data_IF_834857637684
#
_entry.id   IF_834857637684
#
_cell.length_a   1.000
_cell.length_b   1.000
_cell.length_c   1.000
_cell.angle_alpha   90.00
_cell.angle_beta   90.00
_cell.angle_gamma   90.00
#
_symmetry.space_group_name_H-M   'P 1'
#
loop_
_entity.id
_entity.type
_entity.pdbx_description
1 polymer ?
#
# COMPACT_ATOMS: atom_id res chain seq x y z
N UNK A 1 49.06 -12.41 35.35
CA UNK A 1 48.05 -11.42 35.46
C UNK A 1 47.67 -10.86 33.66
N UNK A 2 47.19 -11.45 32.98
CA UNK A 2 46.95 -11.34 31.78
C UNK A 2 45.08 -11.40 31.24
N UNK A 3 44.15 -10.04 32.07
CA UNK A 3 42.83 -10.77 31.34
C UNK A 3 42.66 -10.98 30.18
N UNK A 4 41.64 -12.39 29.95
CA UNK A 4 41.18 -12.54 28.88
C UNK A 4 40.23 -10.99 27.96
N UNK A 5 40.91 -10.95 26.08
CA UNK A 5 40.06 -10.16 25.66
C UNK A 5 38.49 -10.74 25.27
N UNK A 6 37.80 -9.61 25.41
CA UNK A 6 36.03 -10.27 25.55
C UNK A 6 35.93 -10.40 23.96
N UNK A 7 35.82 -11.06 22.80
CA UNK A 7 35.29 -11.13 21.30
C UNK A 7 34.02 -10.87 21.49
N UNK A 8 33.27 -9.79 21.56
CA UNK A 8 31.87 -9.08 21.28
C UNK A 8 31.66 -9.95 19.63
N UNK A 9 30.64 -10.63 20.00
CA UNK A 9 29.93 -11.23 19.11
C UNK A 9 29.22 -10.39 17.84
N UNK A 10 29.69 -9.93 16.93
CA UNK A 10 28.34 -9.31 16.53
C UNK A 10 26.93 -9.91 15.81
N UNK A 11 26.14 -9.90 16.77
CA UNK A 11 24.68 -10.59 16.59
C UNK A 11 23.99 -10.11 15.12
N UNK A 12 24.52 -10.66 13.72
CA UNK A 12 23.29 -10.55 12.87
C UNK A 12 22.08 -10.88 13.89
N UNK A 13 21.75 -9.22 13.25
CA UNK A 13 20.28 -9.11 13.49
C UNK A 13 19.57 -9.73 11.93
N UNK A 14 18.77 -10.47 12.00
CA UNK A 14 17.77 -11.23 11.13
C UNK A 14 17.12 -9.98 10.79
N UNK A 15 17.25 -9.92 9.19
CA UNK A 15 16.29 -9.02 8.69
C UNK A 15 15.07 -8.64 9.57
N UNK A 16 14.50 -7.72 10.18
CA UNK A 16 13.00 -7.47 10.64
C UNK A 16 12.41 -7.59 9.04
N UNK A 17 11.25 -8.32 9.10
CA UNK A 17 10.82 -8.78 8.23
C UNK A 17 9.98 -7.19 7.37
N UNK A 18 10.95 -6.93 6.33
CA UNK A 18 10.35 -5.30 5.84
C UNK A 18 9.25 -5.29 5.93
N UNK A 19 8.48 -3.96 6.20
CA UNK A 19 6.72 -3.83 5.84
C UNK A 19 6.76 -4.13 4.54
N UNK A 20 5.82 -4.65 3.95
CA UNK A 20 5.09 -4.80 2.60
C UNK A 20 4.26 -3.64 2.31
N UNK A 21 4.63 -2.93 1.94
CA UNK A 21 4.34 -1.23 0.94
C UNK A 21 2.71 -2.07 0.34
N UNK A 22 2.86 -2.43 -0.52
CA UNK A 22 1.90 -3.19 -1.81
C UNK A 22 1.48 -4.25 -1.99
N UNK A 23 0.51 -4.67 -1.59
CA UNK A 23 -0.32 -6.01 -1.11
C UNK A 23 -1.44 -6.77 -2.36
N UNK A 24 -1.93 -7.53 -2.33
CA UNK A 24 -3.40 -8.18 -2.91
C UNK A 24 -3.91 -8.25 -1.48
N UNK A 25 -5.27 -7.58 -1.91
CA UNK A 25 -5.55 -8.02 -0.17
C UNK A 25 -7.59 -8.05 -0.79
N UNK A 26 -8.35 -8.73 -0.10
CA UNK A 26 -9.89 -8.40 -0.43
C UNK A 26 -10.56 -7.56 0.40
N UNK A 27 -11.35 -6.72 -0.20
CA UNK A 27 -12.88 -5.67 0.66
C UNK A 27 -13.76 -6.85 1.01
N UNK A 28 -13.30 -6.84 2.52
CA UNK A 28 -14.50 -7.34 3.45
C UNK A 28 -15.39 -6.53 3.85
N UNK A 29 -15.55 -5.55 3.80
CA UNK A 29 -16.70 -4.75 3.81
C UNK A 29 -16.83 -3.45 2.84
N UNK A 30 -17.68 -2.90 2.48
CA UNK A 30 -18.66 -1.95 1.64
C UNK A 30 -19.12 -0.92 2.46
N UNK A 31 -19.21 0.47 3.25
CA UNK A 31 -20.02 0.58 4.05
C UNK A 31 -19.95 2.31 3.26
N UNK A 32 -21.43 2.48 3.01
CA UNK A 32 -21.76 4.21 2.57
C UNK A 32 -21.16 5.28 3.93
N UNK A 33 -20.12 5.60 3.45
CA UNK A 33 -19.49 7.02 3.80
C UNK A 33 -20.03 8.25 3.63
N UNK A 34 -20.42 9.39 4.05
CA UNK A 34 -20.03 10.87 3.82
C UNK A 34 -20.67 11.00 2.43
N UNK A 35 -21.73 11.75 2.00
CA UNK A 35 -21.28 12.43 0.89
C UNK A 35 -20.40 14.19 1.20
N UNK A 36 -19.61 14.13 0.13
CA UNK A 36 -18.45 15.65 0.43
C UNK A 36 -19.06 16.25 -0.61
N UNK A 37 -19.90 17.33 -0.76
CA UNK A 37 -20.17 18.11 -1.62
C UNK A 37 -21.61 17.51 -2.59
N UNK A 38 -20.93 17.12 -3.89
CA UNK A 38 -21.46 16.78 -4.99
C UNK A 38 -20.46 15.45 -5.10
N UNK A 39 -19.57 14.70 -4.50
CA UNK A 39 -18.94 13.59 -4.85
C UNK A 39 -19.58 12.79 -3.80
N UNK A 40 -19.77 11.53 -4.43
CA UNK A 40 -20.38 10.45 -3.90
C UNK A 40 -19.00 9.40 -3.31
N UNK A 41 -18.93 9.11 -1.83
CA UNK A 41 -18.02 8.29 -1.80
C UNK A 41 -18.00 6.54 -1.07
N UNK A 42 -17.44 5.91 -0.93
CA UNK A 42 -17.41 4.88 -0.49
C UNK A 42 -16.01 4.42 0.92
N UNK A 43 -16.59 3.79 2.14
CA UNK A 43 -15.64 3.79 2.59
C UNK A 43 -15.14 1.98 2.40
N UNK A 44 -14.41 1.49 2.39
CA UNK A 44 -14.23 -0.02 1.90
C UNK A 44 -13.21 -0.64 3.23
N UNK A 45 -13.62 -1.60 3.52
CA UNK A 45 -12.64 -2.23 4.01
C UNK A 45 -12.04 -3.41 3.88
N UNK A 46 -10.40 -3.25 3.99
CA UNK A 46 -9.92 -4.23 3.82
C UNK A 46 -8.88 -4.97 4.55
N UNK A 47 -9.17 -6.26 4.44
CA UNK A 47 -8.92 -7.31 4.93
C UNK A 47 -9.14 -7.35 6.90
N UNK A 48 -10.60 -6.70 7.12
CA UNK A 48 -11.14 -6.58 8.40
C UNK A 48 -10.01 -5.96 8.92
N UNK A 49 -9.02 -5.22 8.39
CA UNK A 49 -7.97 -4.49 9.29
C UNK A 49 -7.88 -2.78 8.81
N UNK A 50 -8.30 -2.35 7.54
CA UNK A 50 -7.76 -1.11 6.98
C UNK A 50 -9.18 -0.44 6.48
N UNK A 51 -9.67 0.62 7.00
CA UNK A 51 -10.55 1.44 6.28
C UNK A 51 -10.13 2.25 5.05
N UNK A 52 -10.28 2.48 4.48
CA UNK A 52 -10.09 3.42 3.18
C UNK A 52 -11.33 4.36 2.39
N UNK A 53 -11.17 5.61 2.32
CA UNK A 53 -12.47 6.12 1.71
C UNK A 53 -11.80 6.67 0.01
N UNK A 54 -12.91 5.79 -0.62
CA UNK A 54 -13.04 5.82 -2.01
C UNK A 54 -13.27 6.70 -2.59
N UNK A 55 -13.79 7.35 -3.87
CA UNK A 55 -15.00 7.53 -4.80
C UNK A 55 -15.81 6.46 -4.88
N UNK A 56 -16.64 6.66 -5.16
CA UNK A 56 -18.00 5.16 -4.86
C UNK A 56 -17.10 4.50 -6.79
N UNK A 57 -16.97 3.94 -6.79
CA UNK A 57 -16.37 3.02 -7.92
C UNK A 57 -17.50 1.56 -7.94
N UNK A 58 -17.24 0.53 -8.88
CA UNK A 58 -17.77 -0.94 -9.54
C UNK A 58 -17.59 -1.52 -8.62
N UNK A 59 -16.42 -1.49 -7.74
CA UNK A 59 -15.82 -2.52 -6.41
C UNK A 59 -17.30 -3.23 -5.22
N UNK A 60 -17.08 -4.06 -5.18
CA UNK A 60 -18.28 -5.55 -4.67
C UNK A 60 -17.20 -6.23 -3.28
N UNK A 61 -17.86 -6.50 -2.48
CA UNK A 61 -17.82 -7.32 -1.25
C UNK A 61 -17.01 -8.31 -1.78
N UNK A 62 -15.92 -8.79 -1.82
CA UNK A 62 -15.12 -10.28 -1.97
C UNK A 62 -13.85 -9.73 -3.25
N UNK A 63 -14.27 -8.79 -4.11
CA UNK A 63 -13.03 -8.06 -5.03
C UNK A 63 -11.70 -8.20 -4.15
N UNK A 64 -11.36 -8.52 -5.13
CA UNK A 64 -9.39 -8.63 -4.42
C UNK A 64 -8.63 -7.25 -5.35
N UNK A 65 -7.69 -6.20 -4.46
CA UNK A 65 -7.59 -5.18 -4.94
C UNK A 65 -5.99 -5.03 -4.55
N UNK A 66 -5.16 -4.00 -5.06
CA UNK A 66 -4.07 -3.59 -4.71
C UNK A 66 -4.09 -2.95 -3.13
N UNK A 67 -3.86 -2.87 -2.68
CA UNK A 67 -4.19 -2.43 -1.12
C UNK A 67 -2.34 -1.74 -0.87
N UNK A 68 -2.23 -0.24 -0.55
CA UNK A 68 -1.28 0.28 -0.59
C UNK A 68 -1.21 0.72 0.97
N UNK A 69 -0.07 0.62 1.78
CA UNK A 69 -0.14 1.06 2.64
C UNK A 69 0.17 2.78 3.58
N UNK A 70 -0.06 2.83 4.48
CA UNK A 70 0.47 4.37 4.56
C UNK A 70 1.91 4.43 4.62
N UNK A 71 2.28 5.94 4.11
CA UNK A 71 3.77 5.68 3.83
C UNK A 71 4.12 5.38 2.39
N UNK A 72 3.18 4.69 1.97
CA UNK A 72 3.57 4.39 0.46
C UNK A 72 3.87 5.56 -0.70
N UNK A 73 5.10 5.90 -1.16
CA UNK A 73 5.21 6.94 -2.30
C UNK A 73 5.19 6.15 -3.46
N UNK A 74 3.54 6.75 -4.48
CA UNK A 74 3.14 6.07 -5.24
C UNK A 74 3.60 7.20 -6.47
N UNK A 75 4.75 6.83 -7.40
CA UNK A 75 4.77 7.61 -8.47
C UNK A 75 3.90 7.77 -9.44
N UNK A 76 4.07 9.22 -9.90
CA UNK A 76 2.32 9.67 -10.86
C UNK A 76 2.84 9.17 -12.43
N UNK A 77 3.74 8.65 -12.71
CA UNK A 77 4.17 7.79 -13.85
C UNK A 77 4.07 6.52 -13.98
N UNK A 78 3.84 5.94 -12.34
CA UNK A 78 3.38 4.38 -12.32
C UNK A 78 2.25 3.98 -12.41
N UNK A 79 0.95 5.14 -12.33
CA UNK A 79 0.00 5.38 -12.21
C UNK A 79 -1.24 6.36 -12.51
N UNK A 80 -2.25 5.78 -13.11
CA UNK A 80 -2.90 6.93 -13.67
C UNK A 80 -3.71 7.75 -12.46
N UNK A 81 -3.06 8.36 -12.00
CA UNK A 81 -4.13 9.14 -10.50
C UNK A 81 -4.71 10.09 -11.26
N UNK A 82 -5.84 9.75 -10.38
CA UNK A 82 -7.58 10.90 -10.36
C UNK A 82 -7.51 12.31 -10.28
N UNK A 83 -7.58 13.36 -11.11
CA UNK A 83 -7.48 14.70 -11.31
C UNK A 83 -7.61 15.57 -10.16
N UNK A 84 -7.92 15.00 -9.17
CA UNK A 84 -8.33 15.23 -7.82
C UNK A 84 -7.03 15.51 -7.37
N UNK A 85 -5.98 14.40 -7.29
CA UNK A 85 -5.08 13.57 -6.46
C UNK A 85 -4.00 14.39 -6.96
N UNK A 86 -3.76 15.01 -8.57
CA UNK A 86 -2.80 15.79 -9.05
C UNK A 86 -2.49 16.84 -8.37
N UNK A 87 -3.19 17.70 -7.87
CA UNK A 87 -3.16 18.65 -6.70
C UNK A 87 -2.05 18.18 -5.36
N UNK A 88 -2.02 17.08 -5.05
CA UNK A 88 -1.62 16.85 -3.75
C UNK A 88 -0.50 15.85 -3.85
N UNK A 89 0.36 15.89 -5.05
CA UNK A 89 1.74 15.33 -5.32
C UNK A 89 2.90 15.97 -3.91
N UNK A 90 3.32 14.86 -3.95
CA UNK A 90 4.62 15.15 -3.33
C UNK A 90 5.72 14.95 -3.72
N UNK A 91 6.98 15.57 -4.04
CA UNK A 91 8.35 15.00 -4.73
C UNK A 91 9.03 13.98 -3.54
N UNK A 92 9.73 13.08 -4.05
CA UNK A 92 10.88 12.23 -3.41
C UNK A 92 12.17 12.49 -4.06
N UNK A 93 13.11 12.26 -4.13
CA UNK A 93 14.07 11.90 -4.92
C UNK A 93 13.84 12.22 -7.00
N UNK A 94 13.66 13.88 -6.77
CA UNK A 94 13.35 14.35 -7.95
C UNK A 94 11.89 13.78 -8.65
N UNK A 95 11.32 12.57 -8.13
CA UNK A 95 10.10 11.72 -8.78
C UNK A 95 8.91 12.81 -8.09
N UNK A 96 7.86 13.39 -8.92
CA UNK A 96 6.73 13.44 -8.32
C UNK A 96 5.55 12.36 -7.98
N UNK A 97 4.89 12.49 -7.19
CA UNK A 97 4.34 10.90 -6.98
C UNK A 97 2.95 11.78 -5.39
N UNK A 98 2.42 10.39 -5.34
CA UNK A 98 1.16 10.45 -4.16
C UNK A 98 1.82 9.70 -2.73
N UNK A 99 1.81 10.56 -2.24
CA UNK A 99 2.23 9.79 -0.48
C UNK A 99 1.31 9.23 0.17
N UNK A 100 0.91 8.15 0.18
CA UNK A 100 -0.23 7.52 0.89
C UNK A 100 -0.12 7.80 2.38
N UNK A 101 -1.16 8.44 3.00
CA UNK A 101 -1.38 9.07 4.65
C UNK A 101 -2.56 8.69 4.94
N UNK A 102 -2.37 8.50 6.84
CA UNK A 102 -3.75 8.51 7.42
C UNK A 102 -3.92 9.88 7.21
N UNK A 103 -5.70 9.53 7.15
CA UNK A 103 -6.61 10.92 6.87
C UNK A 103 -8.22 10.82 7.54
N UNK A 104 -8.07 11.74 8.14
CA UNK A 104 -10.11 11.70 8.38
C UNK A 104 -10.53 12.43 7.23
N UNK A 105 -11.73 11.58 6.50
CA UNK A 105 -12.26 11.57 5.40
C UNK A 105 -13.46 11.58 5.83
N UNK A 106 -14.40 12.57 5.99
CA UNK A 106 -15.80 13.05 6.49
C UNK A 106 -15.94 12.59 7.60
N UNK A 107 -15.29 12.56 9.01
CA UNK A 107 -15.52 11.54 10.45
C UNK A 107 -15.24 10.04 10.50
N UNK A 108 -14.57 9.79 8.92
CA UNK A 108 -14.47 7.82 8.96
C UNK A 108 -12.57 8.35 8.60
N UNK A 109 -11.85 7.48 9.60
CA UNK A 109 -10.39 7.30 9.18
C UNK A 109 -10.16 6.11 7.76
N UNK A 110 -9.22 7.07 7.10
CA UNK A 110 -8.77 6.63 5.41
C UNK A 110 -7.11 6.22 5.85
N UNK A 111 -6.89 4.82 5.97
CA UNK A 111 -5.86 4.63 5.65
C UNK A 111 -5.05 3.67 5.02
N UNK A 112 -4.52 4.30 3.57
CA UNK A 112 -4.14 3.58 2.51
C UNK A 112 -4.72 4.12 1.30
N UNK A 113 -4.80 3.07 0.40
CA UNK A 113 -4.84 3.46 -0.76
C UNK A 113 -5.31 2.04 -1.22
N UNK A 114 -6.51 2.46 -2.41
CA UNK A 114 -6.28 0.95 -3.32
C UNK A 114 -6.88 1.43 -4.83
N UNK A 115 -6.29 0.58 -5.36
CA UNK A 115 -6.57 0.49 -6.85
C UNK A 115 -6.88 -1.08 -7.27
N UNK A 116 -7.61 -0.94 -8.48
CA UNK A 116 -7.80 -2.16 -9.44
C UNK A 116 -7.13 -3.40 -9.86
N UNK A 117 -6.69 -4.41 -9.64
CA UNK A 117 -6.06 -4.98 -10.07
C UNK A 117 -5.10 -4.58 -11.89
N UNK A 118 -6.74 -4.27 -12.28
CA UNK A 118 -6.90 -4.56 -13.57
C UNK A 118 -5.98 -2.92 -14.07
N UNK A 119 -5.68 -2.28 -13.50
CA UNK A 119 -5.06 -1.26 -13.20
C UNK A 119 -3.33 -1.58 -13.75
N UNK A 120 -2.90 -2.60 -13.29
CA UNK A 120 -1.53 -2.96 -13.00
C UNK A 120 -1.14 -4.19 -13.91
N UNK A 121 -1.24 -4.35 -15.27
CA UNK A 121 -1.40 -5.71 -15.94
C UNK A 121 0.25 -6.58 -15.92
N UNK A 122 1.48 -6.22 -15.05
CA UNK A 122 2.17 -7.10 -14.61
C UNK A 122 1.87 -7.18 -13.71
N UNK A 123 1.41 -7.06 -12.49
CA UNK A 123 0.50 -7.69 -11.54
C UNK A 123 -0.32 -8.14 -11.58
N UNK A 124 -1.30 -8.02 -12.23
CA UNK A 124 -2.57 -9.28 -13.24
C UNK A 124 -2.19 -10.77 -13.09
N UNK A 125 -0.38 -10.92 -14.04
CA UNK A 125 -0.63 -11.33 -15.08
C UNK A 125 0.88 -12.49 -14.30
N UNK A 126 0.98 -11.81 -12.91
CA UNK A 126 1.89 -12.67 -11.37
C UNK A 126 0.63 -13.08 -11.04
N UNK A 127 -0.49 -12.80 -10.37
CA UNK A 127 -1.42 -13.09 -9.79
C UNK A 127 -2.16 -14.52 -10.93
N UNK A 128 -2.24 -14.22 -11.96
CA UNK A 128 -3.01 -15.33 -12.65
C UNK A 128 -2.25 -16.29 -12.80
N UNK A 129 -0.54 -16.42 -13.06
CA UNK A 129 0.27 -17.03 -13.05
C UNK A 129 0.33 -18.00 -12.02
N UNK A 130 -0.23 -17.42 -10.69
CA UNK A 130 0.33 -17.99 -9.18
C UNK A 130 -1.47 -18.98 -9.51
N UNK A 131 -2.54 -18.65 -9.69
CA UNK A 131 -3.63 -19.40 -9.82
C UNK A 131 -3.35 -20.46 -10.98
N UNK A 132 -2.41 -20.26 -12.06
CA UNK A 132 -2.56 -20.84 -12.98
C UNK A 132 -1.83 -22.44 -12.10
N UNK A 133 -0.90 -22.23 -11.58
CA UNK A 133 0.37 -23.06 -11.04
C UNK A 133 -0.29 -23.45 -9.32
N UNK A 134 -0.94 -23.07 -8.85
CA UNK A 134 -1.24 -23.58 -7.29
C UNK A 134 -3.14 -24.00 -7.16
N UNK A 135 -3.28 -23.23 -8.24
CA UNK A 135 -4.86 -23.46 -8.31
C UNK A 135 -6.01 -22.22 -8.07
N UNK A 136 -7.07 -21.66 -8.25
CA UNK A 136 -7.43 -20.15 -8.23
C UNK A 136 -7.61 -19.69 -6.46
N UNK A 137 -7.95 -20.52 -5.38
CA UNK A 137 -8.03 -20.38 -4.24
C UNK A 137 -6.46 -20.14 -3.62
N UNK A 138 -5.51 -20.92 -3.67
CA UNK A 138 -4.76 -21.00 -3.29
C UNK A 138 -3.72 -20.04 -3.95
N UNK A 139 -3.80 -19.67 -5.30
CA UNK A 139 -2.87 -19.08 -6.18
C UNK A 139 -2.91 -17.25 -5.51
N UNK A 140 -4.42 -17.03 -4.80
CA UNK A 140 -4.70 -16.06 -4.99
C UNK A 140 -4.14 -15.58 -3.15
N UNK A 141 -4.03 -16.50 -2.47
CA UNK A 141 -3.43 -16.82 -1.21
C UNK A 141 -2.14 -16.49 -1.02
N UNK A 142 -1.46 -17.32 -2.15
CA UNK A 142 0.04 -17.07 -2.27
C UNK A 142 0.38 -15.67 -3.13
N UNK A 143 -0.43 -15.20 -4.04
CA UNK A 143 -0.16 -13.79 -4.45
C UNK A 143 -0.08 -12.47 -3.39
N UNK A 144 -1.50 -13.00 -2.34
CA UNK A 144 -1.45 -11.78 -1.54
C UNK A 144 -0.61 -12.02 -0.20
N UNK A 145 0.52 -13.00 -0.47
CA UNK A 145 1.75 -12.95 0.42
C UNK A 145 2.87 -12.24 -0.05
N UNK A 146 2.89 -11.95 -1.64
CA UNK A 146 3.86 -11.35 -2.07
C UNK A 146 3.97 -9.92 -1.84
N UNK A 147 5.42 -9.16 -2.15
CA UNK A 147 5.16 -7.95 -2.19
C UNK A 147 4.88 -7.25 -3.47
N UNK A 148 4.62 -5.94 -4.11
CA UNK A 148 4.32 -5.48 -5.70
C UNK A 148 4.96 -4.07 -5.42
N UNK A 149 5.37 -3.91 -4.44
CA UNK A 149 6.14 -2.36 -4.49
C UNK A 149 7.33 -2.34 -5.27
N UNK A 150 7.97 -3.17 -6.02
CA UNK A 150 9.18 -2.93 -6.41
C UNK A 150 9.12 -3.50 -7.74
N UNK A 151 7.68 -4.17 -7.97
CA UNK A 151 7.16 -4.36 -9.87
C UNK A 151 6.38 -3.12 -9.90
N UNK A 152 6.11 -2.42 -8.85
CA UNK A 152 4.93 -0.94 -9.68
C UNK A 152 6.50 0.06 -9.28
N UNK A 153 6.99 0.18 -8.60
CA UNK A 153 8.02 1.25 -8.62
C UNK A 153 7.96 2.13 -7.45
N UNK A 154 6.77 1.26 -6.34
CA UNK A 154 6.21 2.38 -5.15
C UNK A 154 7.59 2.42 -4.15
N UNK A 155 7.92 3.60 -3.75
CA UNK A 155 9.00 3.45 -2.97
C UNK A 155 8.20 3.55 -1.26
N UNK A 156 9.18 3.69 -0.28
CA UNK A 156 8.90 4.05 1.50
C UNK A 156 8.69 5.72 1.42
N UNK A 157 8.37 6.68 1.73
CA UNK A 157 8.15 7.52 2.04
C UNK A 157 8.79 7.57 3.55
N UNK A 158 10.07 8.51 3.45
CA UNK A 158 10.50 8.96 5.13
C UNK A 158 9.81 10.41 5.29
N UNK A 159 10.50 11.24 6.31
CA UNK A 159 10.61 12.82 6.44
C UNK A 159 12.03 12.40 5.94
N UNK A 160 11.78 13.74 5.63
CA UNK A 160 13.50 14.39 5.72
C UNK A 160 14.41 14.02 6.89
N UNK A 161 15.06 13.64 7.30
CA UNK A 161 16.01 13.83 8.65
C UNK A 161 15.73 14.93 8.82
N UNK A 162 14.72 15.12 9.64
CA UNK A 162 15.02 16.77 10.54
C UNK A 162 16.40 16.82 10.53
N UNK A 163 17.07 17.82 10.69
CA UNK A 163 17.88 18.53 10.72
C UNK A 163 18.08 18.51 12.51
N UNK A 164 18.98 17.89 13.65
CA UNK A 164 19.07 17.70 14.64
C UNK A 164 19.62 19.34 15.09
N UNK A 165 18.27 20.30 15.19
CA UNK A 165 18.69 21.89 16.05
C UNK A 165 18.36 21.53 17.15
N UNK A 166 19.14 21.37 17.96
CA UNK A 166 18.96 21.60 19.43
C UNK A 166 18.86 22.87 19.93
#
# INVERSE_FOLDING_TARGET
MASPQNNQSSLVVAPALERKLVTLRQITQIRRPCRLRFKRMVVVTVADRWDVVIKKREYKVGDHVLFFEVDSFIPATAVKLGRDMRGLLDELDGERGYRVRSRLVCKNESQGYVMAIEDFPYVRHIVDIMKEEYGPEEGLRVASMMAFEGVIGVKKWEAPNGSNTA
#
